data_IF_942112272664
#
_entry.id   IF_942112272664
#
_cell.length_a   1.000
_cell.length_b   1.000
_cell.length_c   1.000
_cell.angle_alpha   90.00
_cell.angle_beta   90.00
_cell.angle_gamma   90.00
#
_symmetry.space_group_name_H-M   'P 1'
#
loop_
_entity.id
_entity.type
_entity.pdbx_description
1 polymer ?
#
# COMPACT_ATOMS: atom_id res chain seq x y z
N UNK A 1 4.05 -4.09 -22.50
CA UNK A 1 4.95 -5.27 -21.41
C UNK A 1 5.07 -4.43 -19.99
N UNK A 2 4.72 -4.48 -19.37
CA UNK A 2 5.03 -3.53 -17.81
C UNK A 2 6.59 -4.43 -17.16
N UNK A 3 7.40 -3.65 -17.29
CA UNK A 3 9.03 -3.96 -17.03
C UNK A 3 8.75 -3.88 -15.19
N UNK A 4 8.78 -5.23 -14.45
CA UNK A 4 9.02 -5.65 -13.11
C UNK A 4 10.26 -4.37 -12.93
N UNK A 5 10.75 -3.53 -12.06
CA UNK A 5 11.37 -3.07 -11.39
C UNK A 5 11.25 -3.53 -10.05
N UNK A 6 13.13 -4.34 -10.11
CA UNK A 6 13.35 -5.07 -8.92
C UNK A 6 13.16 -4.09 -8.25
N UNK A 7 13.13 -3.41 -7.31
CA UNK A 7 12.34 -2.27 -6.66
C UNK A 7 11.48 -3.50 -4.70
N UNK A 8 12.55 -3.54 -4.48
CA UNK A 8 11.78 -4.57 -3.14
C UNK A 8 10.98 -3.53 -2.23
N UNK A 9 11.41 -2.20 -2.44
CA UNK A 9 10.53 -1.46 -1.31
C UNK A 9 9.73 -0.05 -2.16
N UNK A 10 8.90 -0.02 -1.71
CA UNK A 10 7.65 1.15 -1.83
C UNK A 10 7.14 1.90 -1.32
N UNK A 11 7.42 3.46 -1.33
CA UNK A 11 7.07 4.51 -0.80
C UNK A 11 6.02 4.79 -1.16
N UNK A 12 4.81 4.56 0.34
CA UNK A 12 3.83 4.49 -0.27
C UNK A 12 2.56 6.05 0.90
N UNK A 13 1.91 6.64 0.14
CA UNK A 13 1.27 7.67 1.12
C UNK A 13 0.63 6.79 2.02
N UNK A 14 0.39 7.53 3.12
CA UNK A 14 -0.40 6.74 4.14
C UNK A 14 -1.73 6.94 4.59
N UNK A 15 -2.79 6.63 4.98
CA UNK A 15 -3.71 6.76 5.40
C UNK A 15 -4.91 6.88 4.07
N UNK A 16 -4.63 6.71 2.74
CA UNK A 16 -5.65 6.24 1.66
C UNK A 16 -5.82 5.08 0.99
N UNK A 17 -7.05 5.18 0.80
CA UNK A 17 -7.70 3.62 0.51
C UNK A 17 -7.08 2.83 -0.96
N UNK A 18 -6.11 3.73 -1.75
CA UNK A 18 -4.88 3.16 -2.61
C UNK A 18 -4.02 2.78 -1.72
N UNK A 19 -3.30 3.13 -0.95
CA UNK A 19 -1.72 3.19 -0.63
C UNK A 19 -1.94 2.92 0.79
N UNK A 20 -2.70 3.29 1.73
CA UNK A 20 -1.73 3.70 3.01
C UNK A 20 -1.43 2.04 4.04
N UNK A 21 -0.78 1.74 5.02
CA UNK A 21 -0.35 0.80 5.25
C UNK A 21 -1.33 1.16 7.28
N UNK A 22 -1.77 -0.01 7.05
CA UNK A 22 -2.21 -0.20 8.81
C UNK A 22 -3.58 0.47 9.31
N UNK A 23 -3.11 1.41 8.09
CA UNK A 23 -5.03 2.01 8.08
C UNK A 23 -5.05 2.89 7.14
N UNK A 24 -6.70 3.41 6.87
CA UNK A 24 -6.83 4.01 5.37
C UNK A 24 -8.19 4.73 5.89
N UNK A 25 -8.88 5.78 5.15
CA UNK A 25 -9.90 6.30 5.26
C UNK A 25 -10.62 5.46 4.26
N UNK A 26 -11.97 5.14 5.20
CA UNK A 26 -13.14 4.61 4.09
C UNK A 26 -14.29 4.89 4.92
N UNK A 27 -15.28 5.86 3.47
CA UNK A 27 -16.29 6.41 3.73
C UNK A 27 -15.73 7.29 4.69
N UNK A 28 -15.22 8.43 4.83
CA UNK A 28 -14.11 9.65 5.65
C UNK A 28 -14.32 9.14 6.83
N UNK A 29 -13.95 8.05 7.21
CA UNK A 29 -13.54 7.41 8.65
C UNK A 29 -12.18 6.75 8.73
N UNK A 30 -11.75 7.00 9.44
CA UNK A 30 -9.97 6.08 9.32
C UNK A 30 -10.15 4.71 10.38
N UNK A 31 -10.16 3.71 9.16
CA UNK A 31 -9.96 2.20 9.78
C UNK A 31 -8.91 1.88 9.66
N UNK A 32 -8.77 0.37 10.50
CA UNK A 32 -7.41 -0.54 10.55
C UNK A 32 -7.67 -0.97 8.92
N UNK A 33 -6.85 -1.12 8.60
CA UNK A 33 -6.34 -1.67 6.95
C UNK A 33 -5.17 -1.39 6.12
N UNK A 34 -4.94 -2.08 5.13
CA UNK A 34 -3.79 -1.71 4.29
C UNK A 34 -5.37 -1.57 2.82
N UNK A 35 -4.43 0.33 2.26
CA UNK A 35 -4.88 0.08 0.62
C UNK A 35 -4.99 -1.10 -0.42
N UNK A 36 -5.26 -0.79 -1.61
CA UNK A 36 -5.52 -1.69 -2.47
C UNK A 36 -4.07 -2.45 -3.07
N UNK A 37 -3.26 -1.22 -3.38
CA UNK A 37 -2.07 -1.71 -3.76
C UNK A 37 -0.85 -1.98 -2.82
N UNK A 38 -1.23 -1.78 -1.43
CA UNK A 38 -0.46 -2.54 -0.60
C UNK A 38 -0.61 -3.78 -0.48
N UNK A 39 -1.87 -4.31 -0.42
CA UNK A 39 -2.63 -5.81 -0.06
C UNK A 39 -1.98 -6.21 -1.03
N UNK A 40 -1.80 -6.03 -2.71
CA UNK A 40 -1.24 -7.04 -3.70
C UNK A 40 0.72 -6.35 -3.47
N UNK A 41 1.22 -5.83 -3.20
CA UNK A 41 2.55 -5.96 -2.80
C UNK A 41 2.84 -7.15 -1.42
N UNK A 42 2.16 -6.94 -0.32
CA UNK A 42 2.39 -7.53 0.48
C UNK A 42 1.99 -8.95 -0.08
N UNK A 43 1.27 -9.25 -0.64
CA UNK A 43 0.42 -10.84 -1.44
C UNK A 43 1.66 -11.06 -2.32
N UNK A 44 2.31 -10.20 -2.80
CA UNK A 44 3.88 -10.47 -3.97
C UNK A 44 5.09 -10.55 -3.26
N UNK A 45 5.21 -10.27 -1.69
CA UNK A 45 6.19 -10.38 -1.15
C UNK A 45 7.27 -9.15 -1.22
N UNK A 46 6.54 -8.18 -1.59
CA UNK A 46 7.23 -6.72 -1.54
C UNK A 46 7.37 -6.41 -0.23
N UNK A 47 8.57 -5.64 0.20
CA UNK A 47 8.51 -4.73 1.03
C UNK A 47 7.89 -3.63 1.04
N UNK A 48 6.82 -2.89 2.02
CA UNK A 48 6.37 -1.82 1.84
C UNK A 48 6.74 -0.78 2.89
N UNK A 49 6.86 0.78 2.72
CA UNK A 49 7.58 1.22 3.91
C UNK A 49 6.45 2.53 3.54
N UNK A 50 5.48 3.49 4.62
CA UNK A 50 4.39 3.87 4.67
C UNK A 50 5.71 5.58 4.72
N UNK A 51 5.40 6.06 4.15
CA UNK A 51 6.27 7.93 4.35
C UNK A 51 4.82 8.43 4.19
#
# INVERSE_FOLDING_TARGET
MATEAETRRFHLKSNIPACGVGSIYSDGKLTAGNGLCVAALIRADSEVVCV
#
